data_IF_577441477066
#
_entry.id   IF_577441477066
#
_cell.length_a   1.000
_cell.length_b   1.000
_cell.length_c   1.000
_cell.angle_alpha   90.00
_cell.angle_beta   90.00
_cell.angle_gamma   90.00
#
_symmetry.space_group_name_H-M   'P 1'
#
loop_
_entity.id
_entity.type
_entity.pdbx_description
1 polymer ?
#
# COMPACT_ATOMS: atom_id res chain seq x y z
N UNK A 1 -24.33 5.99 -18.18
CA UNK A 1 -23.14 6.10 -17.65
C UNK A 1 -22.64 4.68 -17.77
N UNK A 2 -21.13 4.72 -18.64
CA UNK A 2 -20.55 3.37 -18.71
C UNK A 2 -19.75 3.17 -16.90
N UNK A 3 -19.90 2.00 -16.56
CA UNK A 3 -19.30 1.34 -15.67
C UNK A 3 -18.31 0.51 -15.99
N UNK A 4 -17.28 0.76 -15.01
CA UNK A 4 -15.73 0.10 -15.17
C UNK A 4 -15.50 -0.45 -13.82
N UNK A 5 -15.38 -1.41 -13.72
CA UNK A 5 -14.11 -2.62 -12.90
C UNK A 5 -13.28 -2.71 -12.94
N UNK A 6 -12.35 -1.69 -11.93
CA UNK A 6 -10.52 -2.12 -12.45
C UNK A 6 -10.50 -3.26 -11.69
N UNK A 7 -9.28 -4.11 -12.67
CA UNK A 7 -8.80 -5.81 -12.30
C UNK A 7 -7.51 -5.74 -12.14
N UNK A 8 -6.75 -6.06 -11.16
CA UNK A 8 -5.32 -6.27 -11.11
C UNK A 8 -4.92 -7.42 -10.68
N UNK A 9 -3.54 -7.99 -10.76
CA UNK A 9 -3.07 -9.17 -10.08
C UNK A 9 -2.42 -8.71 -8.50
N UNK A 10 -2.01 -7.86 -8.51
CA UNK A 10 -1.25 -7.21 -7.19
C UNK A 10 -1.51 -6.06 -6.96
N UNK A 11 -1.68 -5.92 -5.83
CA UNK A 11 -1.02 -4.45 -5.36
C UNK A 11 -0.62 -4.41 -4.36
N UNK A 12 0.27 -3.10 -3.92
CA UNK A 12 1.28 -2.67 -2.82
C UNK A 12 0.86 -1.55 -3.02
N UNK A 13 1.58 -0.41 -3.51
CA UNK A 13 1.47 1.08 -3.43
C UNK A 13 0.05 1.62 -3.45
N UNK A 14 -0.95 1.25 -4.72
CA UNK A 14 -1.96 1.92 -4.76
C UNK A 14 -1.74 3.04 -5.75
N UNK A 15 -0.26 3.19 -6.58
CA UNK A 15 -0.49 4.11 -7.35
C UNK A 15 -0.89 3.96 -9.08
N UNK A 16 -0.82 2.48 -9.44
CA UNK A 16 -1.54 1.69 -10.30
C UNK A 16 -2.91 1.89 -10.95
N UNK A 17 -3.80 2.18 -9.45
CA UNK A 17 -5.05 1.97 -9.58
C UNK A 17 -5.83 3.66 -8.98
N UNK A 18 -4.61 4.38 -8.82
CA UNK A 18 -5.01 5.91 -9.06
C UNK A 18 -4.40 6.22 -10.17
N UNK A 19 -3.92 5.62 -10.83
CA UNK A 19 -3.42 5.91 -12.33
C UNK A 19 -5.07 5.47 -13.28
N UNK A 20 -5.28 4.38 -12.86
CA UNK A 20 -6.29 3.85 -13.76
C UNK A 20 -7.92 4.65 -13.05
N UNK A 21 -7.92 4.93 -11.90
CA UNK A 21 -9.21 5.83 -11.69
C UNK A 21 -9.36 6.89 -12.56
N UNK A 22 -8.13 7.66 -12.34
CA UNK A 22 -7.84 9.05 -13.38
C UNK A 22 -8.60 9.12 -14.48
N UNK A 23 -7.58 7.88 -15.12
CA UNK A 23 -7.76 7.37 -16.94
C UNK A 23 -9.63 6.92 -16.80
N UNK A 24 -10.29 6.26 -15.74
CA UNK A 24 -11.32 6.14 -16.49
C UNK A 24 -12.61 7.52 -16.00
N UNK A 25 -12.42 8.49 -15.28
CA UNK A 25 -12.63 9.70 -14.94
C UNK A 25 -12.38 10.12 -16.05
N UNK A 26 -11.53 10.66 -16.74
CA UNK A 26 -11.11 10.96 -18.04
C UNK A 26 -11.60 10.77 -18.61
N UNK A 27 -12.23 9.97 -19.33
CA UNK A 27 -13.11 8.87 -20.22
C UNK A 27 -14.55 8.86 -20.30
N UNK A 28 -15.09 10.21 -18.91
CA UNK A 28 -16.44 10.50 -18.24
C UNK A 28 -17.54 9.25 -18.36
N UNK A 29 -16.48 7.76 -17.09
CA UNK A 29 -17.02 7.06 -16.88
C UNK A 29 -16.97 6.42 -15.68
N UNK A 30 -18.04 6.15 -15.16
CA UNK A 30 -17.30 5.39 -13.07
C UNK A 30 -16.92 4.60 -12.94
N UNK A 31 -15.94 4.40 -11.86
CA UNK A 31 -15.09 3.35 -11.63
C UNK A 31 -16.46 2.96 -10.43
N UNK A 32 -16.74 1.84 -10.68
CA UNK A 32 -17.68 1.09 -9.71
C UNK A 32 -17.27 0.32 -8.74
N UNK A 33 -15.79 -0.20 -8.72
CA UNK A 33 -15.02 -1.04 -7.73
C UNK A 33 -13.36 -1.65 -8.50
N UNK A 34 -12.69 -1.99 -7.69
CA UNK A 34 -11.33 -2.02 -8.29
C UNK A 34 -11.46 -3.70 -7.17
N UNK A 35 -10.90 -4.58 -7.50
CA UNK A 35 -10.39 -6.19 -7.05
C UNK A 35 -9.30 -6.44 -7.94
N UNK A 36 -8.22 -6.98 -6.51
CA UNK A 36 -7.08 -7.55 -6.89
C UNK A 36 -7.24 -9.47 -6.43
N UNK A 37 -6.27 -10.24 -6.88
CA UNK A 37 -6.05 -11.37 -6.10
C UNK A 37 -5.08 -11.02 -4.85
N UNK A 38 -3.99 -10.35 -4.85
CA UNK A 38 -3.37 -10.38 -3.81
C UNK A 38 -3.26 -8.26 -3.62
N UNK A 39 -3.20 -8.23 -2.31
CA UNK A 39 -3.06 -6.86 -1.98
C UNK A 39 -1.90 -6.95 -0.28
N UNK A 40 -0.90 -6.39 -0.78
CA UNK A 40 0.62 -6.30 -0.16
C UNK A 40 0.79 -5.08 0.84
N UNK A 41 0.24 -5.13 2.15
CA UNK A 41 0.26 -4.05 2.91
C UNK A 41 -1.10 -3.71 3.42
N UNK A 42 -0.70 -2.48 3.53
CA UNK A 42 -2.08 -1.93 4.03
C UNK A 42 -1.97 -0.48 3.77
N UNK A 43 -0.96 0.43 3.78
CA UNK A 43 -0.61 1.71 3.04
C UNK A 43 -1.30 2.13 2.02
N UNK A 44 -1.85 1.50 1.26
CA UNK A 44 -2.75 1.50 -0.19
C UNK A 44 -3.77 2.42 -0.11
N UNK A 45 -4.37 1.77 0.86
CA UNK A 45 -5.51 2.17 1.17
C UNK A 45 -6.27 3.63 1.68
N UNK A 46 -5.11 4.19 2.13
CA UNK A 46 -5.33 5.67 2.56
C UNK A 46 -4.47 6.20 1.74
N UNK A 47 -4.12 5.90 0.33
CA UNK A 47 -3.73 6.51 -0.53
C UNK A 47 -4.49 6.46 -1.85
N UNK A 48 -5.98 5.67 -2.07
CA UNK A 48 -6.20 5.05 -3.17
C UNK A 48 -7.51 6.33 -3.45
N UNK A 49 -7.99 7.16 -2.48
CA UNK A 49 -9.10 7.96 -2.56
C UNK A 49 -9.93 7.47 -3.23
N UNK A 50 -10.86 6.87 -3.29
CA UNK A 50 -11.47 5.99 -3.88
C UNK A 50 -12.77 6.92 -4.12
N UNK A 51 -13.45 6.64 -5.41
CA UNK A 51 -14.56 7.53 -5.84
C UNK A 51 -15.59 7.14 -4.89
N UNK A 52 -16.77 7.87 -4.64
CA UNK A 52 -18.04 7.62 -4.08
C UNK A 52 -18.87 6.58 -4.65
N UNK A 53 -18.98 5.33 -3.52
CA UNK A 53 -19.42 4.46 -3.66
C UNK A 53 -18.82 3.08 -4.49
N UNK A 54 -17.57 3.41 -4.78
CA UNK A 54 -16.37 2.49 -5.25
C UNK A 54 -16.26 1.81 -4.19
N UNK A 55 -15.94 0.40 -3.84
CA UNK A 55 -15.04 -0.26 -3.22
C UNK A 55 -13.93 -0.86 -3.68
N UNK A 56 -12.99 -1.37 -2.82
CA UNK A 56 -11.26 -1.93 -2.88
C UNK A 56 -11.61 -3.55 -1.94
N UNK A 57 -11.79 -4.57 -3.49
CA UNK A 57 -11.87 -6.40 -2.60
C UNK A 57 -10.43 -6.63 -3.17
N UNK A 58 -9.78 -7.53 -2.02
CA UNK A 58 -8.94 -8.41 -2.41
C UNK A 58 -8.98 -10.19 -2.28
N UNK A 59 -8.77 -10.94 -3.13
CA UNK A 59 -8.54 -12.40 -2.46
C UNK A 59 -7.98 -12.27 -1.25
N UNK A 60 -6.57 -12.26 -1.37
CA UNK A 60 -5.48 -12.37 -0.58
C UNK A 60 -4.87 -10.92 0.18
N UNK A 61 -5.05 -11.10 1.50
CA UNK A 61 -4.00 -9.73 2.41
C UNK A 61 -2.84 -10.25 2.75
N UNK A 62 -1.40 -9.87 2.21
CA UNK A 62 -0.48 -10.11 2.99
C UNK A 62 0.02 -8.62 3.66
N UNK A 63 0.23 -8.86 5.19
CA UNK A 63 0.46 -7.70 5.41
C UNK A 63 1.85 -7.86 6.24
N UNK A 64 2.98 -7.66 6.01
CA UNK A 64 4.30 -7.80 6.52
C UNK A 64 4.72 -7.59 7.80
N UNK A 65 5.23 -7.99 8.64
CA UNK A 65 5.30 -7.46 9.78
C UNK A 65 6.54 -6.90 9.65
N UNK A 66 6.22 -4.96 10.24
CA UNK A 66 7.09 -4.36 10.69
C UNK A 66 8.48 -4.47 11.31
N UNK A 67 9.32 -4.76 10.60
CA UNK A 67 10.58 -4.50 11.05
C UNK A 67 10.92 -3.89 12.53
N UNK A 68 10.93 -4.44 13.63
CA UNK A 68 11.08 -3.52 14.86
C UNK A 68 12.76 -3.09 14.73
N UNK A 69 12.65 -1.77 14.82
CA UNK A 69 14.12 -0.76 14.68
C UNK A 69 15.11 -1.78 16.09
N UNK A 70 16.00 -2.51 15.59
CA UNK A 70 17.14 -3.37 16.67
C UNK A 70 17.31 -2.17 17.16
N UNK A 71 16.96 -1.95 18.22
CA UNK A 71 18.14 -1.63 19.48
C UNK A 71 19.27 -2.03 20.25
N UNK A 72 19.95 -0.87 18.76
CA UNK A 72 21.72 -1.18 19.46
C UNK A 72 22.44 -0.76 20.88
N UNK A 73 21.84 -2.16 21.41
CA UNK A 73 22.96 -1.48 23.16
C UNK A 73 24.22 -1.31 23.08
N UNK A 74 24.24 0.15 22.65
CA UNK A 74 25.94 -0.05 23.16
C UNK A 74 26.59 -0.02 24.71
N UNK A 75 26.87 -0.82 24.59
CA UNK A 75 27.81 -1.90 26.12
C UNK A 75 28.90 -0.50 26.20
N UNK A 76 28.93 0.47 27.30
CA UNK A 76 29.54 1.70 27.34
C UNK A 76 30.62 1.02 28.94
N UNK A 77 31.30 0.08 28.64
CA UNK A 77 32.43 -0.66 29.46
C UNK A 77 33.59 -0.96 29.10
N UNK A 78 34.17 -0.77 27.56
CA UNK A 78 35.37 -0.98 27.05
C UNK A 78 35.87 1.04 26.40
N UNK A 79 35.88 1.92 27.48
CA UNK A 79 36.39 3.28 27.18
C UNK A 79 36.81 3.77 29.00
N UNK A 80 37.60 3.06 29.84
CA UNK A 80 38.26 3.13 30.44
C UNK A 80 39.88 2.13 31.04
N UNK A 81 40.48 2.42 30.00
CA UNK A 81 42.04 1.73 30.24
C UNK A 81 42.77 2.03 29.00
N UNK A 82 42.32 3.47 28.39
CA UNK A 82 44.11 3.99 27.32
C UNK A 82 44.68 5.50 28.29
N UNK A 83 45.17 4.78 29.28
CA UNK A 83 46.30 6.40 29.66
C UNK A 83 47.52 4.84 29.01
N UNK A 84 48.16 5.65 28.09
CA UNK A 84 49.84 5.60 27.88
C UNK A 84 50.03 6.87 27.22
#
# INVERSE_FOLDING_TARGET
TDSVLIVDDVVRTGETQRALINLVQKCKAEVTGIYTLVAIGDDFERKLNLPPRCKFEAVIRIVPERIKPVEFRRNRAIVSSVTI
#
